data_IF_380672362961
#
_entry.id   IF_380672362961
#
_cell.length_a   1.000
_cell.length_b   1.000
_cell.length_c   1.000
_cell.angle_alpha   90.00
_cell.angle_beta   90.00
_cell.angle_gamma   90.00
#
_symmetry.space_group_name_H-M   'P 1'
#
loop_
_entity.id
_entity.type
_entity.pdbx_description
1 polymer ?
#
# COMPACT_ATOMS: atom_id res chain seq x y z
N UNK A 1 -27.22 18.72 4.39
CA UNK A 1 -25.92 18.43 4.86
C UNK A 1 -25.01 17.44 3.40
N UNK A 2 -23.87 17.54 3.78
CA UNK A 2 -22.74 17.61 2.58
C UNK A 2 -22.62 16.60 1.27
N UNK A 3 -22.89 16.94 0.29
CA UNK A 3 -22.70 16.28 -0.54
C UNK A 3 -21.22 16.04 -1.03
N UNK A 4 -20.49 15.27 -0.53
CA UNK A 4 -18.98 15.34 -0.82
C UNK A 4 -19.53 15.15 -2.51
N UNK A 5 -19.76 15.35 -3.38
CA UNK A 5 -18.99 14.97 -4.71
C UNK A 5 -17.81 14.84 -4.83
N UNK A 6 -16.67 13.80 -4.26
CA UNK A 6 -15.53 13.19 -4.85
C UNK A 6 -16.05 12.65 -5.24
N UNK A 7 -14.60 12.60 -6.07
CA UNK A 7 -14.13 11.99 -7.43
C UNK A 7 -13.26 11.10 -7.05
N UNK A 8 -13.38 9.83 -6.32
CA UNK A 8 -13.08 8.62 -5.42
C UNK A 8 -12.69 7.89 -5.70
N UNK A 9 -11.36 7.61 -5.94
CA UNK A 9 -10.65 6.03 -5.72
C UNK A 9 -11.36 5.26 -5.61
N UNK A 10 -12.20 4.13 -6.40
CA UNK A 10 -13.13 3.37 -5.92
C UNK A 10 -12.51 2.42 -4.37
N UNK A 11 -11.75 2.34 -4.35
CA UNK A 11 -10.88 1.58 -2.95
C UNK A 11 -10.34 2.80 -1.85
N UNK A 12 -10.49 2.20 -0.54
CA UNK A 12 -9.47 2.70 0.81
C UNK A 12 -7.90 3.08 0.34
N UNK A 13 -7.45 4.23 0.19
CA UNK A 13 -5.90 3.94 0.05
C UNK A 13 -5.09 3.31 1.19
N UNK A 14 -4.51 2.42 0.86
CA UNK A 14 -3.33 1.46 1.72
C UNK A 14 -2.27 2.44 2.29
N UNK A 15 -2.27 2.55 3.77
CA UNK A 15 -1.00 3.15 4.46
C UNK A 15 0.55 2.67 3.57
N UNK A 16 0.77 3.28 3.54
CA UNK A 16 2.59 3.06 2.98
C UNK A 16 3.28 2.67 3.71
N UNK A 17 3.82 1.27 3.61
CA UNK A 17 4.30 0.20 4.47
C UNK A 17 5.92 0.33 4.39
N UNK A 18 5.93 0.88 6.25
CA UNK A 18 7.51 1.57 6.75
C UNK A 18 8.43 -0.20 6.35
N UNK A 19 9.33 0.14 6.13
CA UNK A 19 10.47 -0.68 5.85
C UNK A 19 11.27 -1.17 7.04
N UNK A 20 11.13 -2.34 7.46
CA UNK A 20 11.67 -2.74 9.01
C UNK A 20 13.10 -2.57 8.83
N UNK A 21 13.97 -2.18 10.17
CA UNK A 21 15.21 -1.95 10.00
C UNK A 21 16.04 -3.26 9.87
N UNK A 22 16.89 -3.35 9.55
CA UNK A 22 17.85 -4.94 9.15
C UNK A 22 18.18 -5.44 10.11
N UNK A 23 17.79 -5.28 11.38
CA UNK A 23 18.43 -5.47 12.63
C UNK A 23 16.97 -6.02 13.45
N UNK A 24 15.97 -5.72 12.70
CA UNK A 24 14.75 -6.24 12.73
C UNK A 24 14.32 -7.55 12.37
N UNK A 25 13.82 -8.70 12.76
CA UNK A 25 13.65 -9.80 13.15
C UNK A 25 13.81 -10.30 11.31
N UNK A 26 14.51 -11.05 11.41
CA UNK A 26 14.65 -12.02 10.77
C UNK A 26 15.93 -13.14 10.91
N UNK A 27 15.50 -14.43 11.62
CA UNK A 27 16.53 -15.18 12.02
C UNK A 27 15.91 -15.97 12.41
N UNK A 28 16.54 -16.90 13.15
CA UNK A 28 16.00 -18.63 13.89
C UNK A 28 14.65 -18.31 15.38
N UNK A 29 15.30 -17.27 15.63
CA UNK A 29 14.57 -16.57 16.60
C UNK A 29 12.94 -15.96 16.47
N UNK A 30 12.78 -15.31 15.53
CA UNK A 30 11.53 -14.87 15.08
C UNK A 30 10.30 -15.45 14.64
N UNK A 31 10.47 -16.65 14.71
CA UNK A 31 9.26 -17.64 14.82
C UNK A 31 8.85 -17.51 13.15
N UNK A 32 8.04 -18.31 12.82
CA UNK A 32 7.40 -19.08 11.48
C UNK A 32 7.18 -17.60 10.18
N UNK A 33 7.28 -16.38 10.45
CA UNK A 33 7.08 -15.06 9.90
C UNK A 33 8.62 -14.34 9.64
N UNK A 34 9.32 -14.04 9.07
CA UNK A 34 10.59 -12.90 9.45
C UNK A 34 9.55 -11.96 8.72
N UNK A 35 9.95 -10.54 9.41
CA UNK A 35 9.37 -9.50 9.51
C UNK A 35 9.42 -8.54 7.83
N UNK A 36 10.82 -8.71 7.24
CA UNK A 36 10.70 -8.62 5.62
C UNK A 36 9.69 -9.56 5.14
N UNK A 37 9.02 -10.57 5.09
CA UNK A 37 8.13 -11.42 4.36
C UNK A 37 6.79 -10.58 4.26
N UNK A 38 6.47 -10.47 6.07
CA UNK A 38 5.41 -9.30 5.92
C UNK A 38 5.44 -8.08 5.10
N UNK A 39 6.57 -7.64 5.43
CA UNK A 39 6.79 -6.36 4.46
C UNK A 39 6.78 -6.23 3.20
N UNK A 40 7.36 -7.18 2.64
CA UNK A 40 7.15 -7.28 1.11
C UNK A 40 5.53 -7.97 0.74
N UNK A 41 5.10 -8.69 1.28
CA UNK A 41 3.56 -8.69 1.06
C UNK A 41 2.81 -7.02 0.82
N UNK A 42 2.92 -6.93 2.00
CA UNK A 42 2.15 -5.37 2.47
C UNK A 42 2.53 -4.64 1.13
N UNK A 43 3.57 -4.80 1.15
CA UNK A 43 4.62 -3.39 -0.06
C UNK A 43 3.89 -3.95 -1.29
N UNK A 44 3.74 -5.57 -2.21
CA UNK A 44 2.88 -5.59 -3.34
C UNK A 44 1.73 -5.33 -3.39
N UNK A 45 1.16 -5.39 -2.28
CA UNK A 45 -0.48 -4.97 -2.06
C UNK A 45 -0.68 -3.33 -2.55
N UNK A 46 0.17 -2.73 -1.78
CA UNK A 46 0.20 -1.04 -1.83
C UNK A 46 0.59 -0.53 -3.00
N UNK A 47 1.52 -0.97 -3.96
CA UNK A 47 2.45 -0.94 -5.22
C UNK A 47 1.36 -1.44 -5.91
N UNK A 48 0.51 -2.07 -6.13
CA UNK A 48 -0.59 -3.07 -7.28
C UNK A 48 -1.87 -1.89 -7.08
N UNK A 49 -2.12 -0.75 -5.93
CA UNK A 49 -2.78 -0.10 -5.57
C UNK A 49 -2.20 1.39 -6.20
N UNK A 50 -1.39 1.59 -5.69
CA UNK A 50 -0.69 2.55 -6.09
C UNK A 50 -0.66 3.05 -7.94
N UNK A 51 -0.38 1.60 -8.36
CA UNK A 51 -0.49 1.64 -9.82
C UNK A 51 -2.11 1.95 -10.48
N UNK A 52 -3.02 1.39 -9.69
CA UNK A 52 -4.42 1.94 -10.51
C UNK A 52 -4.50 2.89 -9.63
N UNK A 53 -4.10 3.77 -8.82
CA UNK A 53 -4.42 4.74 -8.47
C UNK A 53 -3.64 5.95 -9.44
N UNK A 54 -2.58 5.76 -9.77
CA UNK A 54 -2.05 6.01 -11.18
C UNK A 54 -2.97 6.33 -12.05
N UNK A 55 -3.15 5.32 -13.26
CA UNK A 55 -3.79 4.98 -13.76
C UNK A 55 -5.36 6.15 -13.57
N UNK A 56 -6.38 5.61 -12.41
CA UNK A 56 -7.38 6.32 -12.09
C UNK A 56 -7.05 8.20 -12.37
N UNK A 57 -6.22 8.65 -11.82
CA UNK A 57 -5.83 10.08 -11.93
C UNK A 57 -5.51 10.56 -12.98
N UNK A 58 -4.51 9.38 -14.13
CA UNK A 58 -4.26 10.08 -15.31
C UNK A 58 -5.61 10.06 -16.28
N UNK A 59 -6.49 9.20 -16.03
CA UNK A 59 -7.50 9.61 -16.88
C UNK A 59 -8.62 10.48 -16.46
N UNK A 60 -8.36 10.81 -14.73
CA UNK A 60 -8.99 12.58 -14.53
C UNK A 60 -8.43 13.74 -15.28
N UNK A 61 -7.52 13.16 -15.11
CA UNK A 61 -6.18 15.25 -16.17
C UNK A 61 -6.92 14.95 -17.29
N UNK A 62 -7.48 14.05 -18.00
CA UNK A 62 -7.91 14.24 -19.40
C UNK A 62 -8.75 14.55 -19.76
N UNK A 63 -9.84 15.10 -19.09
CA UNK A 63 -11.38 15.60 -18.89
C UNK A 63 -11.41 17.50 -18.78
#
# INVERSE_FOLDING_TARGET
MATTQKNEFPEALLPQPVPPESWECCGSECGDACILTIYYRDKAEYDAQQKRLREFLAQQEHF
#
